data_IF_890212153871
#
_entry.id   IF_890212153871
#
_cell.length_a   1.000
_cell.length_b   1.000
_cell.length_c   1.000
_cell.angle_alpha   90.00
_cell.angle_beta   90.00
_cell.angle_gamma   90.00
#
_symmetry.space_group_name_H-M   'P 1'
#
loop_
_entity.id
_entity.type
_entity.pdbx_description
1 polymer ?
#
# COMPACT_ATOMS: atom_id res chain seq x y z
N UNK A 1 11.28 13.51 5.19
CA UNK A 1 11.03 12.72 4.07
C UNK A 1 9.98 11.54 4.28
N UNK A 2 9.25 11.70 3.29
CA UNK A 2 7.79 11.25 3.30
C UNK A 2 8.28 9.80 4.26
N UNK A 3 7.30 9.41 4.99
CA UNK A 3 7.61 8.01 5.73
C UNK A 3 6.17 7.23 5.65
N UNK A 4 6.32 5.84 5.08
CA UNK A 4 5.01 4.75 5.66
C UNK A 4 5.36 3.70 6.33
N UNK A 5 4.25 3.22 7.10
CA UNK A 5 4.41 2.12 7.93
C UNK A 5 3.21 1.28 7.81
N UNK A 6 3.78 -0.13 7.39
CA UNK A 6 2.99 -1.02 7.53
C UNK A 6 2.56 -1.51 8.70
N UNK A 7 1.22 -1.79 9.06
CA UNK A 7 0.61 -3.05 9.99
C UNK A 7 0.50 -4.55 9.60
N UNK A 8 0.84 -4.77 10.61
CA UNK A 8 1.07 -6.70 10.69
C UNK A 8 -0.15 -7.17 9.51
N UNK A 9 -1.07 -6.84 9.40
CA UNK A 9 -2.46 -7.49 8.49
C UNK A 9 -1.66 -6.63 6.93
N UNK A 10 -1.33 -6.04 6.66
CA UNK A 10 -0.74 -4.96 5.40
C UNK A 10 0.38 -5.90 4.81
N UNK A 11 1.71 -6.23 5.66
CA UNK A 11 2.74 -7.19 5.88
C UNK A 11 1.92 -8.49 5.46
N UNK A 12 1.21 -9.20 6.08
CA UNK A 12 0.88 -10.30 5.73
C UNK A 12 -0.12 -10.49 3.92
N UNK A 13 -0.69 -9.21 3.93
CA UNK A 13 -1.05 -8.66 2.64
C UNK A 13 -0.19 -9.27 1.60
N UNK A 14 1.12 -8.72 1.89
CA UNK A 14 1.92 -8.08 1.30
C UNK A 14 2.88 -10.20 0.27
N UNK A 15 2.75 -10.23 1.79
CA UNK A 15 3.52 -11.88 1.72
C UNK A 15 2.69 -12.47 0.67
N UNK A 16 1.35 -12.74 1.16
CA UNK A 16 0.58 -12.97 0.56
C UNK A 16 0.60 -13.30 -1.10
N UNK A 17 0.20 -11.61 -1.45
CA UNK A 17 0.23 -11.46 -2.58
C UNK A 17 1.37 -11.57 -3.76
N UNK A 18 2.71 -11.74 -3.13
CA UNK A 18 3.97 -11.96 -3.50
C UNK A 18 3.90 -13.23 -3.87
N UNK A 19 3.73 -14.42 -2.90
CA UNK A 19 3.90 -15.68 -2.60
C UNK A 19 2.92 -15.76 -3.89
N UNK A 20 1.35 -15.51 -4.41
CA UNK A 20 0.55 -15.36 -5.18
C UNK A 20 1.00 -14.97 -6.54
N UNK A 21 2.06 -13.98 -6.63
CA UNK A 21 2.76 -13.58 -7.68
C UNK A 21 3.97 -14.71 -8.59
N UNK A 22 4.49 -15.20 -7.24
CA UNK A 22 5.44 -16.54 -7.68
C UNK A 22 4.84 -17.78 -8.49
N UNK A 23 3.90 -17.86 -7.82
CA UNK A 23 3.04 -19.26 -8.14
C UNK A 23 2.13 -18.87 -9.30
N UNK A 24 1.60 -17.65 -9.59
CA UNK A 24 0.87 -17.21 -11.09
C UNK A 24 1.49 -17.29 -12.05
N UNK A 25 2.58 -16.52 -12.10
CA UNK A 25 3.56 -15.62 -12.97
C UNK A 25 4.80 -15.51 -13.45
N UNK A 26 5.13 -15.87 -12.30
CA UNK A 26 7.21 -16.26 -12.29
C UNK A 26 7.30 -15.52 -10.82
N UNK A 27 8.56 -15.98 -10.30
CA UNK A 27 9.55 -15.28 -9.36
C UNK A 27 9.69 -13.76 -10.36
N UNK A 28 10.57 -13.53 -11.32
CA UNK A 28 10.79 -11.78 -11.97
C UNK A 28 9.54 -11.16 -12.19
N UNK A 29 7.98 -11.85 -12.29
CA UNK A 29 7.20 -10.70 -12.22
C UNK A 29 6.71 -10.31 -10.84
N UNK A 30 6.64 -11.11 -9.93
CA UNK A 30 6.44 -10.87 -8.63
C UNK A 30 7.39 -9.80 -7.56
N UNK A 31 8.56 -9.76 -8.20
CA UNK A 31 9.58 -8.76 -7.82
C UNK A 31 9.68 -7.65 -8.31
N UNK A 32 9.29 -7.33 -9.78
CA UNK A 32 8.84 -6.32 -9.91
C UNK A 32 7.42 -5.79 -9.69
N UNK A 33 6.45 -6.48 -9.12
CA UNK A 33 5.54 -6.02 -8.87
C UNK A 33 5.52 -5.13 -7.59
N UNK A 34 6.55 -5.99 -6.24
CA UNK A 34 6.79 -5.86 -4.93
C UNK A 34 7.24 -4.68 -4.80
N UNK A 35 8.49 -4.34 -5.87
CA UNK A 35 9.24 -3.36 -6.09
C UNK A 35 8.31 -1.96 -6.85
N UNK A 36 7.69 -2.32 -7.12
CA UNK A 36 6.44 -0.98 -7.62
C UNK A 36 5.40 -0.91 -6.87
N UNK A 37 4.70 -1.57 -5.90
CA UNK A 37 3.74 -1.58 -4.88
C UNK A 37 4.53 -0.43 -3.62
N UNK A 38 5.83 -0.56 -3.67
CA UNK A 38 6.62 -0.17 -2.79
C UNK A 38 6.99 1.12 -3.00
N UNK A 39 7.57 1.56 -4.25
CA UNK A 39 7.97 3.11 -4.85
C UNK A 39 5.81 3.83 -4.74
N UNK A 40 5.24 2.88 -4.73
CA UNK A 40 3.55 3.24 -4.80
C UNK A 40 3.81 3.52 -3.23
N UNK A 41 3.67 3.22 -2.07
CA UNK A 41 3.94 3.48 -1.07
C UNK A 41 5.04 4.73 -0.96
N UNK A 42 5.75 4.92 -1.36
CA UNK A 42 6.48 6.45 -1.28
C UNK A 42 6.21 7.63 -1.75
N UNK A 43 5.41 7.26 -3.30
CA UNK A 43 4.46 8.24 -3.66
C UNK A 43 3.20 8.84 -3.01
N UNK A 44 2.62 7.62 -2.41
CA UNK A 44 1.77 7.90 -1.26
C UNK A 44 2.08 8.79 0.09
N UNK A 45 3.07 8.70 0.62
CA UNK A 45 3.48 9.41 1.76
C UNK A 45 4.63 10.68 1.51
N UNK A 46 4.33 11.22 0.24
CA UNK A 46 4.81 12.44 -0.43
C UNK A 46 3.43 13.01 -0.66
N UNK A 47 2.35 12.49 -0.81
CA UNK A 47 1.06 13.01 -1.17
C UNK A 47 0.37 12.65 -0.39
N UNK A 48 0.02 12.40 0.86
CA UNK A 48 -0.94 11.60 1.27
C UNK A 48 -2.46 12.12 1.16
N UNK A 49 -2.77 13.64 1.15
CA UNK A 49 -3.75 13.91 0.89
C UNK A 49 -4.20 13.99 -0.58
N UNK A 50 -3.41 13.69 -1.56
CA UNK A 50 -3.78 13.57 -2.96
C UNK A 50 -5.41 12.47 -3.41
N UNK A 51 -5.48 11.67 -2.61
CA UNK A 51 -6.47 10.35 -2.65
C UNK A 51 -7.66 10.95 -1.19
N UNK A 52 -8.48 9.97 -1.76
CA UNK A 52 -10.49 9.88 -1.47
C UNK A 52 -10.42 9.69 -0.31
N UNK A 53 -10.96 10.09 0.47
CA UNK A 53 -11.01 9.76 1.81
C UNK A 53 -12.54 8.75 1.66
N UNK A 54 -12.62 7.82 2.62
CA UNK A 54 -13.44 6.98 2.85
C UNK A 54 -13.90 6.89 4.19
N UNK A 55 -14.05 7.81 4.59
CA UNK A 55 -14.78 8.32 6.16
C UNK A 55 -16.27 6.97 6.35
N UNK A 56 -16.77 7.45 4.97
CA UNK A 56 -18.13 6.33 4.97
C UNK A 56 -17.98 4.59 5.52
N UNK A 57 -16.44 4.16 5.34
CA UNK A 57 -16.30 2.76 5.60
C UNK A 57 -15.83 2.74 6.74
N UNK A 58 -14.28 3.91 6.98
CA UNK A 58 -13.68 3.95 8.20
C UNK A 58 -13.18 5.46 8.45
N UNK A 59 -13.73 6.27 9.69
CA UNK A 59 -13.33 7.68 9.58
C UNK A 59 -11.92 7.48 9.20
N UNK A 60 -11.14 8.59 8.78
CA UNK A 60 -9.79 8.95 8.77
C UNK A 60 -8.77 7.98 7.87
N UNK A 61 -9.55 7.01 7.09
CA UNK A 61 -8.96 6.60 6.24
C UNK A 61 -9.37 6.92 4.94
N UNK A 62 -7.86 6.77 4.27
CA UNK A 62 -7.82 7.24 2.51
C UNK A 62 -7.90 6.21 1.56
N UNK A 63 -8.53 6.20 0.16
CA UNK A 63 -8.24 4.59 -0.52
C UNK A 63 -7.68 4.93 -1.64
N UNK A 64 -6.83 3.93 -2.21
CA UNK A 64 -6.62 4.23 -3.43
C UNK A 64 -6.84 3.01 -4.30
N UNK A 65 -7.21 3.08 -5.51
CA UNK A 65 -7.10 2.43 -6.59
C UNK A 65 -7.55 1.08 -6.04
N UNK A 66 -9.01 0.39 -5.88
CA UNK A 66 -9.40 -0.92 -5.84
C UNK A 66 -8.67 -1.29 -4.05
N UNK A 67 -7.86 -0.85 -3.61
CA UNK A 67 -7.18 -1.99 -2.95
C UNK A 67 -6.33 -1.83 -2.05
N UNK A 68 -5.81 -0.52 -1.75
CA UNK A 68 -5.34 0.38 -0.73
C UNK A 68 -5.82 0.80 0.19
N UNK A 69 -5.86 0.71 1.65
CA UNK A 69 -6.38 1.49 2.78
C UNK A 69 -5.07 2.24 3.53
N UNK A 70 -5.09 3.65 3.70
CA UNK A 70 -4.27 4.01 4.48
C UNK A 70 -4.68 5.17 5.82
N UNK A 71 -4.14 5.21 6.39
CA UNK A 71 -4.60 7.08 7.42
C UNK A 71 -3.60 7.66 7.39
N UNK A 72 -3.57 9.03 8.05
CA UNK A 72 -2.41 10.03 8.22
C UNK A 72 -2.11 9.92 9.72
N UNK A 73 -0.93 9.41 10.41
CA UNK A 73 -0.57 9.93 11.93
C UNK A 73 0.47 10.70 11.80
N UNK A 74 0.35 11.99 11.78
CA UNK A 74 1.50 12.96 11.90
C UNK A 74 1.91 13.31 10.51
N UNK A 75 3.54 13.20 10.14
CA UNK A 75 4.16 13.10 9.51
C UNK A 75 4.05 11.64 8.66
N UNK A 76 3.45 10.83 8.77
CA UNK A 76 3.65 9.20 8.63
C UNK A 76 2.24 8.88 8.08
N UNK A 77 2.42 7.79 6.73
CA UNK A 77 1.42 7.46 6.54
C UNK A 77 1.01 6.13 7.18
#
# INVERSE_FOLDING_TARGET
MATFKLNEEAEDDLERLYEHGILSFSLAQADRYYDGLIEHFYKLAENPYLWQTVDSIRVGYRYVSDSIYYRIVGDTV
#
